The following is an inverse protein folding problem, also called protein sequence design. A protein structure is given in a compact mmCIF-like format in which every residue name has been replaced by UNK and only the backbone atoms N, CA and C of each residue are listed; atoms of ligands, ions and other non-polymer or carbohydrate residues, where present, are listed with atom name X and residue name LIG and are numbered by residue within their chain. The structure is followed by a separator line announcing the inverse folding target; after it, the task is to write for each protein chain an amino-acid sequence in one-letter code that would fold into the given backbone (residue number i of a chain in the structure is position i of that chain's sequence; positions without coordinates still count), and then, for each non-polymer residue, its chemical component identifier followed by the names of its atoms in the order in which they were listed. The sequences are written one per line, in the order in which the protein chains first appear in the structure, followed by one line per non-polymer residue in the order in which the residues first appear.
data_IF_441659001214
#
_entry.id   IF_441659001214
#
_cell.length_a   1.000
_cell.length_b   1.000
_cell.length_c   1.000
_cell.angle_alpha   90.00
_cell.angle_beta   90.00
_cell.angle_gamma   90.00
#
_symmetry.space_group_name_H-M   'P 1'
#
loop_
_entity.id
_entity.type
_entity.pdbx_description
1 polymer ?
#
# COMPACT_ATOMS: atom_id res chain seq x y z
N UNK A 1 -6.89 -3.41 21.12
CA UNK A 1 -6.94 -2.34 20.39
C UNK A 1 -6.01 -0.91 21.02
N UNK A 2 -5.57 -0.06 19.91
CA UNK A 2 -5.19 1.00 20.72
C UNK A 2 -6.19 1.90 21.14
N UNK A 3 -6.49 2.26 22.54
CA UNK A 3 -7.85 3.07 23.01
C UNK A 3 -7.63 4.46 22.86
N UNK A 4 -6.87 4.84 21.71
CA UNK A 4 -6.85 6.23 21.24
C UNK A 4 -6.52 6.31 19.90
N UNK A 5 -7.25 7.14 18.84
CA UNK A 5 -7.19 7.96 18.09
C UNK A 5 -5.28 8.25 17.59
N UNK A 6 -4.29 8.42 18.55
CA UNK A 6 -3.11 8.03 18.95
C UNK A 6 -2.29 7.11 18.42
N UNK A 7 -2.69 6.50 19.46
CA UNK A 7 -2.14 4.96 19.19
C UNK A 7 -2.09 4.36 17.92
N UNK A 8 -3.18 4.47 16.81
CA UNK A 8 -3.48 4.12 16.10
C UNK A 8 -2.35 4.28 14.54
N UNK A 9 -2.01 5.75 14.79
CA UNK A 9 -0.99 6.42 14.03
C UNK A 9 0.22 6.39 14.69
N UNK A 10 0.73 5.99 15.69
CA UNK A 10 1.83 6.03 16.31
C UNK A 10 1.95 4.32 15.75
N UNK A 11 1.22 3.14 15.81
CA UNK A 11 0.81 1.99 15.19
C UNK A 11 1.62 1.62 13.97
N UNK A 12 0.37 2.59 13.47
CA UNK A 12 0.66 2.67 11.98
C UNK A 12 2.20 2.79 11.42
N UNK A 13 2.58 4.04 12.02
CA UNK A 13 4.40 4.38 11.97
C UNK A 13 5.00 3.18 12.04
N UNK A 14 4.87 2.50 13.40
CA UNK A 14 5.88 1.39 13.45
C UNK A 14 5.97 -0.12 13.02
N UNK A 15 4.37 -0.21 12.28
CA UNK A 15 4.38 -1.49 11.62
C UNK A 15 5.38 -1.49 10.60
N UNK A 16 5.69 -3.11 10.96
CA UNK A 16 6.69 -3.78 9.95
C UNK A 16 6.13 -4.84 9.29
N UNK A 17 6.50 -5.62 8.33
CA UNK A 17 5.95 -7.12 7.74
C UNK A 17 6.46 -7.79 9.35
N UNK A 18 7.69 -8.20 9.53
CA UNK A 18 8.01 -8.89 10.46
C UNK A 18 7.03 -8.83 11.88
N UNK A 19 6.31 -7.55 12.57
CA UNK A 19 5.74 -7.29 13.38
C UNK A 19 4.36 -7.88 13.33
N UNK A 20 3.77 -7.50 11.74
CA UNK A 20 2.76 -8.26 11.42
C UNK A 20 2.53 -9.79 11.33
N UNK A 21 3.68 -10.41 11.09
CA UNK A 21 3.82 -11.77 11.01
C UNK A 21 3.41 -12.34 12.33
N UNK A 22 4.65 -11.65 13.07
CA UNK A 22 4.60 -12.47 14.36
C UNK A 22 3.09 -11.89 15.43
N UNK A 23 2.35 -11.05 14.94
CA UNK A 23 1.36 -10.64 15.56
C UNK A 23 0.20 -11.97 15.10
N UNK A 24 0.19 -12.03 14.02
CA UNK A 24 -0.22 -13.48 13.05
C UNK A 24 -0.12 -14.91 13.98
N UNK A 25 0.83 -15.18 13.90
CA UNK A 25 1.48 -16.25 14.20
C UNK A 25 0.90 -16.32 15.93
N UNK A 26 0.56 -15.37 16.60
CA UNK A 26 0.40 -15.59 18.34
C UNK A 26 -1.30 -15.54 18.13
N UNK A 27 -1.94 -15.31 16.94
CA UNK A 27 -3.29 -15.11 17.03
C UNK A 27 -3.59 -16.51 17.60
N UNK A 28 -4.91 -16.91 18.42
CA UNK A 28 -5.42 -17.58 18.62
C UNK A 28 -6.97 -17.22 18.52
N UNK A 29 -7.84 -18.51 18.48
CA UNK A 29 -9.36 -18.35 18.31
C UNK A 29 -10.00 -17.59 19.95
N UNK A 30 -10.88 -17.01 19.41
CA UNK A 30 -10.84 -16.07 20.81
C UNK A 30 -12.33 -15.72 20.96
N UNK A 31 -13.38 -16.06 21.63
CA UNK A 31 -14.88 -15.79 21.48
C UNK A 31 -15.20 -14.17 21.71
N UNK A 32 -14.83 -12.96 21.15
CA UNK A 32 -15.58 -11.32 21.23
C UNK A 32 -16.57 -11.20 20.98
N UNK A 33 -17.19 -10.16 21.54
CA UNK A 33 -18.00 -8.97 21.18
C UNK A 33 -17.85 -7.83 20.98
N UNK A 34 -17.63 -7.58 19.59
CA UNK A 34 -17.33 -6.28 19.17
C UNK A 34 -17.86 -5.52 18.20
N UNK A 35 -18.15 -4.32 18.24
CA UNK A 35 -18.87 -3.74 16.94
C UNK A 35 -17.95 -2.81 16.56
N UNK A 36 -17.99 -3.11 15.30
CA UNK A 36 -17.21 -2.27 14.07
C UNK A 36 -18.53 -1.26 13.57
N UNK A 37 -18.31 0.12 13.29
CA UNK A 37 -19.32 0.82 12.33
C UNK A 37 -19.48 0.64 11.13
N UNK A 38 -20.40 0.71 10.82
CA UNK A 38 -20.35 1.31 9.32
C UNK A 38 -19.52 2.40 8.48
N UNK A 39 -18.68 2.39 7.59
CA UNK A 39 -17.98 3.69 6.75
C UNK A 39 -17.58 3.22 5.24
N UNK A 40 -17.66 4.40 4.88
CA UNK A 40 -16.78 3.74 3.26
C UNK A 40 -15.70 5.15 3.48
N UNK A 41 -15.04 4.28 2.80
CA UNK A 41 -13.01 5.21 2.61
C UNK A 41 -13.55 5.08 1.22
N UNK A 42 -12.99 6.53 0.72
CA UNK A 42 -12.64 6.96 -0.85
C UNK A 42 -11.61 7.41 -0.75
N UNK A 43 -10.40 6.71 -1.45
CA UNK A 43 -8.86 7.52 -1.66
C UNK A 43 -8.19 7.37 -2.73
N UNK A 44 -7.66 8.29 -3.57
CA UNK A 44 -7.43 8.64 -4.42
C UNK A 44 -5.20 8.30 -4.03
N UNK A 45 -4.76 7.86 -4.68
CA UNK A 45 -3.36 7.79 -4.75
C UNK A 45 -2.50 7.35 -5.74
N UNK A 46 -1.69 8.34 -5.73
CA UNK A 46 -0.74 8.82 -6.93
C UNK A 46 0.76 7.80 -6.94
N UNK A 47 0.20 6.72 -7.39
CA UNK A 47 1.56 5.83 -7.25
C UNK A 47 3.03 6.27 -7.26
N UNK A 48 2.82 6.79 -8.57
CA UNK A 48 4.18 7.46 -9.23
C UNK A 48 5.06 8.32 -7.96
N UNK A 49 4.38 9.36 -7.13
CA UNK A 49 4.60 10.12 -6.19
C UNK A 49 5.09 9.23 -5.07
N UNK A 50 4.17 8.39 -4.41
CA UNK A 50 4.61 7.07 -3.40
C UNK A 50 5.87 6.33 -3.76
N UNK A 51 6.07 5.99 -4.91
CA UNK A 51 7.32 5.08 -5.17
C UNK A 51 8.68 5.83 -5.31
N UNK A 52 8.27 7.69 -5.87
CA UNK A 52 9.10 8.39 -5.53
C UNK A 52 9.75 8.35 -4.49
N UNK A 53 8.91 8.97 -3.57
CA UNK A 53 9.14 9.07 -1.93
C UNK A 53 9.86 7.61 -1.04
N UNK A 54 9.18 6.35 -1.94
CA UNK A 54 10.03 5.03 -1.65
C UNK A 54 11.62 4.67 -1.83
N UNK A 55 12.03 5.86 -2.91
CA UNK A 55 13.36 5.67 -3.30
C UNK A 55 13.37 5.16 -4.67
N UNK A 56 12.36 4.66 -5.45
CA UNK A 56 12.09 4.77 -6.87
C UNK A 56 12.01 5.65 -7.38
N UNK A 57 13.41 6.73 -7.99
CA UNK A 57 13.22 7.64 -8.14
C UNK A 57 13.37 7.68 -9.98
N UNK A 58 14.84 6.87 -10.77
CA UNK A 58 15.29 7.12 -11.52
C UNK A 58 14.28 6.19 -13.23
N UNK A 59 13.57 5.69 -12.39
CA UNK A 59 12.62 4.61 -13.12
C UNK A 59 11.37 5.75 -13.66
N UNK A 60 11.49 6.73 -13.12
CA UNK A 60 10.15 8.15 -13.77
C UNK A 60 10.74 9.03 -14.14
N UNK A 61 11.44 8.78 -15.06
CA UNK A 61 12.62 9.53 -15.26
C UNK A 61 13.22 9.63 -16.88
N UNK A 62 13.27 10.41 -17.91
CA UNK A 62 13.91 10.24 -18.96
C UNK A 62 14.90 9.61 -19.27
N UNK A 63 15.63 9.19 -18.26
CA UNK A 63 16.63 8.90 -18.24
C UNK A 63 16.85 7.25 -17.79
N UNK A 64 15.74 6.84 -17.10
CA UNK A 64 15.21 5.43 -17.01
C UNK A 64 16.38 4.30 -17.99
N UNK A 65 16.95 3.35 -18.05
CA UNK A 65 16.90 2.67 -18.37
C UNK A 65 16.43 1.18 -18.15
N UNK A 66 15.09 0.93 -19.16
CA UNK A 66 14.85 0.18 -19.44
C UNK A 66 14.76 -0.97 -20.42
N UNK A 67 16.12 -1.03 -20.82
CA UNK A 67 16.25 -1.21 -22.40
C UNK A 67 15.99 -3.22 -21.88
N UNK A 68 15.87 -3.80 -21.12
CA UNK A 68 15.49 -5.22 -20.88
C UNK A 68 14.33 -5.22 -20.32
N UNK A 69 13.71 -4.09 -20.50
CA UNK A 69 12.35 -4.65 -20.63
C UNK A 69 11.80 -4.37 -21.83
N UNK A 70 11.61 -3.10 -22.82
CA UNK A 70 11.85 -3.15 -23.99
C UNK A 70 12.45 -2.08 -24.98
N UNK A 71 12.69 -2.93 -26.05
CA UNK A 71 13.76 -2.27 -27.22
C UNK A 71 13.30 -0.69 -28.15
N UNK A 72 12.31 0.22 -26.95
CA UNK A 72 12.08 1.17 -27.14
C UNK A 72 11.73 2.10 -25.90
N UNK A 73 12.30 2.82 -26.41
CA UNK A 73 12.13 4.33 -25.15
C UNK A 73 10.49 4.10 -24.48
N UNK A 74 10.58 3.86 -23.16
CA UNK A 74 9.25 3.87 -22.40
C UNK A 74 8.98 5.31 -22.02
N UNK A 75 8.85 6.31 -22.25
CA UNK A 75 8.32 7.43 -22.39
C UNK A 75 7.06 7.31 -21.11
N UNK A 76 6.89 7.96 -19.78
CA UNK A 76 6.39 8.20 -18.93
C UNK A 76 4.37 7.92 -19.37
N UNK A 77 4.37 8.29 -20.80
CA UNK A 77 3.07 9.09 -21.26
C UNK A 77 2.02 7.74 -21.29
N UNK A 78 2.50 6.52 -20.64
CA UNK A 78 1.62 4.89 -20.85
C UNK A 78 1.52 4.67 -19.40
N UNK A 79 1.52 4.95 -17.88
CA UNK A 79 1.05 4.72 -16.97
C UNK A 79 -0.57 4.72 -17.07
N UNK A 80 -1.21 4.24 -17.85
CA UNK A 80 -2.47 3.63 -17.61
C UNK A 80 -3.00 2.70 -16.31
N UNK A 81 -3.98 3.81 -15.64
CA UNK A 81 -4.29 2.78 -14.64
C UNK A 81 -4.79 1.36 -15.54
N UNK A 82 -4.01 0.02 -14.52
CA UNK A 82 -4.66 -1.24 -14.49
C UNK A 82 -5.23 -1.59 -13.02
N UNK A 83 -7.02 -1.27 -13.80
CA UNK A 83 -7.59 -1.53 -13.20
C UNK A 83 -7.90 -3.64 -13.43
N UNK A 84 -6.99 -3.70 -12.08
CA UNK A 84 -7.56 -5.29 -11.90
C UNK A 84 -8.66 -5.71 -11.14
N UNK A 85 -9.45 -6.14 -12.28
CA UNK A 85 -10.82 -6.55 -12.04
C UNK A 85 -10.57 -7.98 -10.78
N UNK A 86 -10.93 -7.47 -9.69
CA UNK A 86 -11.07 -8.38 -8.51
C UNK A 86 -10.62 -8.37 -7.66
N UNK A 87 -10.60 -7.63 -6.46
CA UNK A 87 -11.24 -8.35 -5.36
C UNK A 87 -11.87 -7.09 -4.49
N UNK A 88 -13.00 -7.13 -4.29
CA UNK A 88 -13.83 -5.96 -3.78
C UNK A 88 -13.80 -5.99 -2.13
N UNK A 89 -12.68 -4.97 -1.52
CA UNK A 89 -13.24 -4.23 -0.41
C UNK A 89 -13.77 -3.33 -0.85
N UNK A 90 -15.43 -2.88 -0.77
CA UNK A 90 -15.82 -2.00 -1.25
C UNK A 90 -16.49 -1.79 0.85
#
# INVERSE_FOLDING_TARGET
MPDTSKGLREMRNELTGDMLANMLKGAYQTKLQITVPKFKIESEVDGVELLKKLGVLNMFEDTADLSKISSTQLLESRIKQMDEVGTEAA
#
